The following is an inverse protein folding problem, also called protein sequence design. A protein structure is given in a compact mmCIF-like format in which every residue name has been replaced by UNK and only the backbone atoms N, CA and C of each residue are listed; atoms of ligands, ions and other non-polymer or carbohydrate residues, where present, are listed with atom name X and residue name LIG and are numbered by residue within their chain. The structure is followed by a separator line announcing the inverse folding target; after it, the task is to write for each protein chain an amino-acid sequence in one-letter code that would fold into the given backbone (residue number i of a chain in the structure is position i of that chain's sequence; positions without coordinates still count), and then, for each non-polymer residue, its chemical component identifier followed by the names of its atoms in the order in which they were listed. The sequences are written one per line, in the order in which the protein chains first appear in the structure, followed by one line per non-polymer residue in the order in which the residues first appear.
data_IF_000262152755
#
_entry.id   IF_000262152755
#
_cell.length_a   1.000
_cell.length_b   1.000
_cell.length_c   1.000
_cell.angle_alpha   90.00
_cell.angle_beta   90.00
_cell.angle_gamma   90.00
#
_symmetry.space_group_name_H-M   'P 1'
#
loop_
_entity.id
_entity.type
_entity.pdbx_description
1 polymer ?
#
# COMPACT_ATOMS: atom_id res chain seq x y z
N UNK A 1 5.25 3.81 -6.27
CA UNK A 1 4.41 3.75 -7.08
C UNK A 1 3.83 4.90 -7.89
N UNK A 2 3.98 5.95 -7.43
CA UNK A 2 3.56 7.10 -8.42
C UNK A 2 4.14 7.62 -9.34
N UNK A 3 5.60 7.60 -9.33
CA UNK A 3 6.47 7.59 -10.75
C UNK A 3 5.76 6.81 -11.74
N UNK A 4 5.85 5.61 -11.66
CA UNK A 4 5.31 4.58 -12.89
C UNK A 4 4.01 4.59 -13.19
N UNK A 5 3.05 5.00 -12.10
CA UNK A 5 1.74 5.68 -12.08
C UNK A 5 1.85 6.98 -12.89
N UNK A 6 2.64 7.76 -13.12
CA UNK A 6 2.43 9.19 -13.82
C UNK A 6 3.06 8.44 -15.25
N UNK A 7 3.75 7.66 -15.73
CA UNK A 7 4.10 7.40 -16.90
C UNK A 7 3.42 6.66 -18.13
N UNK A 8 2.69 6.06 -16.90
CA UNK A 8 1.28 5.20 -17.91
C UNK A 8 0.22 6.62 -17.90
N UNK A 9 -0.15 7.39 -17.21
CA UNK A 9 -0.83 8.39 -17.15
C UNK A 9 -1.01 9.42 -18.55
N UNK A 10 0.55 9.40 -18.33
CA UNK A 10 0.78 10.18 -19.69
C UNK A 10 0.64 9.67 -21.36
N UNK A 11 1.14 8.33 -20.96
CA UNK A 11 0.69 7.38 -22.34
C UNK A 11 -0.77 7.29 -22.40
N UNK A 12 -1.14 7.27 -21.80
CA UNK A 12 -2.92 7.10 -21.61
C UNK A 12 -3.43 8.61 -22.04
N UNK A 13 -3.05 9.61 -21.36
CA UNK A 13 -3.72 11.32 -21.31
C UNK A 13 -3.09 11.29 -23.37
N UNK A 14 -2.03 10.85 -23.81
CA UNK A 14 -1.84 11.43 -25.36
C UNK A 14 -3.16 10.12 -26.42
N UNK A 15 -2.90 9.02 -25.94
CA UNK A 15 -3.91 7.95 -26.39
C UNK A 15 -5.37 8.71 -26.35
N UNK A 16 -5.73 8.96 -25.73
CA UNK A 16 -7.32 9.28 -25.45
C UNK A 16 -7.57 11.09 -26.36
N UNK A 17 -6.48 11.64 -26.17
CA UNK A 17 -6.48 13.03 -26.92
C UNK A 17 -6.30 12.81 -28.50
N UNK A 18 -5.46 11.36 -29.03
CA UNK A 18 -5.34 11.51 -30.21
C UNK A 18 -6.49 10.29 -30.92
N UNK A 19 -7.09 9.63 -30.28
CA UNK A 19 -7.75 8.40 -30.73
C UNK A 19 -9.35 8.94 -30.89
N UNK A 20 -9.54 10.00 -29.32
CA UNK A 20 -10.73 9.92 -29.33
C UNK A 20 -11.83 8.68 -28.65
N UNK A 21 -11.16 7.68 -28.18
CA UNK A 21 -11.61 6.61 -28.01
C UNK A 21 -13.45 6.72 -27.41
N UNK A 22 -14.20 5.89 -28.13
CA UNK A 22 -15.62 5.23 -27.19
C UNK A 22 -15.03 4.92 -26.26
N UNK A 23 -15.83 4.99 -24.60
CA UNK A 23 -15.98 3.85 -23.77
C UNK A 23 -17.43 2.88 -23.78
N UNK A 24 -16.19 1.57 -23.10
CA UNK A 24 -17.45 0.79 -23.35
C UNK A 24 -17.86 -0.17 -22.00
N UNK A 25 -19.22 -0.27 -21.84
CA UNK A 25 -19.78 -0.72 -20.50
C UNK A 25 -18.87 -2.14 -20.05
N UNK A 26 -18.51 -1.83 -18.72
CA UNK A 26 -18.15 -2.71 -17.77
C UNK A 26 -19.08 -3.94 -17.77
N UNK A 27 -18.45 -5.56 -18.31
CA UNK A 27 -18.89 -6.83 -18.05
C UNK A 27 -18.69 -7.56 -17.32
N UNK A 28 -19.19 -8.61 -17.01
CA UNK A 28 -18.62 -9.52 -16.03
C UNK A 28 -19.15 -9.39 -14.00
N UNK A 29 -18.50 -10.34 -13.39
CA UNK A 29 -19.13 -10.18 -11.94
C UNK A 29 -17.69 -9.10 -11.40
N UNK A 30 -19.23 -8.40 -10.78
CA UNK A 30 -18.48 -7.03 -9.85
C UNK A 30 -18.17 -7.70 -8.23
N UNK A 31 -16.75 -6.86 -8.27
CA UNK A 31 -15.75 -7.24 -7.11
C UNK A 31 -15.94 -5.40 -6.51
N UNK A 32 -16.38 -5.58 -5.16
CA UNK A 32 -16.41 -4.49 -4.22
C UNK A 32 -15.44 -4.48 -3.30
N UNK A 33 -15.08 -2.99 -3.02
CA UNK A 33 -13.44 -2.61 -2.48
C UNK A 33 -14.37 -1.32 -1.40
N UNK A 34 -14.56 -2.09 -0.22
CA UNK A 34 -14.29 -0.96 0.81
C UNK A 34 -13.24 -0.32 1.09
N UNK A 35 -13.37 1.31 2.16
CA UNK A 35 -12.22 2.21 2.34
C UNK A 35 -11.80 1.73 3.30
N UNK A 36 -10.80 1.66 3.51
CA UNK A 36 -9.98 1.10 4.42
C UNK A 36 -9.57 2.02 5.76
N UNK A 37 -9.91 1.43 7.11
CA UNK A 37 -9.27 1.76 8.12
C UNK A 37 -7.90 1.74 8.52
N UNK A 38 -7.08 2.79 9.41
CA UNK A 38 -5.86 2.81 9.62
C UNK A 38 -5.80 1.68 10.95
N UNK A 39 -6.56 0.73 11.10
CA UNK A 39 -6.54 -0.38 12.06
C UNK A 39 -6.31 -1.93 11.29
N UNK A 40 -6.59 -1.57 9.40
CA UNK A 40 -6.28 -2.53 8.83
C UNK A 40 -4.90 -2.30 8.45
N UNK A 41 -4.22 -1.70 9.10
CA UNK A 41 -2.86 -1.22 8.20
C UNK A 41 -2.10 -2.01 9.39
N UNK A 42 -2.38 -2.77 10.90
CA UNK A 42 -1.65 -3.65 10.99
C UNK A 42 -0.92 -5.03 10.21
N UNK A 43 0.07 -5.21 10.45
CA UNK A 43 0.31 -5.82 9.05
C UNK A 43 -0.52 -7.23 9.89
N UNK A 44 -1.08 -8.80 8.54
CA UNK A 44 -1.57 -9.84 9.41
C UNK A 44 -0.29 -10.91 9.63
N UNK A 45 -0.75 -11.57 10.47
CA UNK A 45 -0.02 -12.99 10.90
C UNK A 45 0.73 -14.05 9.75
N UNK A 46 0.30 -13.78 8.45
CA UNK A 46 0.68 -15.01 7.75
C UNK A 46 0.54 -14.20 6.49
N UNK A 47 2.22 -13.64 6.06
CA UNK A 47 2.28 -13.13 4.36
C UNK A 47 3.12 -13.84 4.02
N UNK A 48 3.34 -14.18 2.62
CA UNK A 48 4.68 -14.15 2.15
C UNK A 48 5.35 -13.36 1.81
N UNK A 49 6.88 -12.90 1.55
CA UNK A 49 7.74 -11.83 1.59
C UNK A 49 7.32 -11.21 0.30
N UNK A 50 6.50 -11.54 -0.62
CA UNK A 50 5.70 -10.72 -1.80
C UNK A 50 4.49 -10.00 -1.10
N UNK A 51 4.00 -10.48 -0.66
CA UNK A 51 2.73 -10.09 -0.36
C UNK A 51 2.97 -8.91 1.17
N UNK A 52 4.07 -9.16 1.77
CA UNK A 52 4.60 -8.45 2.85
C UNK A 52 5.31 -6.63 2.38
N UNK A 53 6.07 -7.12 0.90
CA UNK A 53 6.35 -6.19 0.25
C UNK A 53 5.18 -5.39 -0.52
N UNK A 54 4.17 -5.62 -0.91
CA UNK A 54 2.80 -5.38 -1.23
C UNK A 54 2.60 -4.70 -0.08
N UNK A 55 2.14 -5.11 1.14
CA UNK A 55 1.74 -4.20 1.93
C UNK A 55 2.33 -3.20 2.51
N UNK A 56 3.71 -3.14 2.71
CA UNK A 56 4.36 -1.98 2.85
C UNK A 56 4.13 -0.92 2.09
N UNK A 57 4.33 -1.71 0.50
CA UNK A 57 4.83 -0.33 -0.45
C UNK A 57 3.40 0.45 -0.60
N UNK A 58 1.91 -0.21 -0.90
CA UNK A 58 0.89 0.19 -0.93
C UNK A 58 0.91 1.38 0.41
N UNK A 59 1.52 1.18 1.40
CA UNK A 59 0.77 2.50 2.46
C UNK A 59 1.78 2.99 2.68
N UNK A 60 3.36 3.22 2.16
CA UNK A 60 4.11 4.13 2.32
C UNK A 60 3.95 5.27 1.46
N UNK A 61 3.30 6.59 1.83
CA UNK A 61 2.78 7.74 1.56
C UNK A 61 2.51 8.58 2.43
N UNK A 62 2.83 9.84 1.85
CA UNK A 62 2.15 10.99 2.77
C UNK A 62 0.73 11.11 2.93
N UNK A 63 0.64 11.13 4.20
CA UNK A 63 -1.27 10.76 4.60
C UNK A 63 -1.99 9.54 4.95
N UNK A 64 -1.01 8.56 4.32
CA UNK A 64 -1.06 6.90 4.75
C UNK A 64 -1.02 6.23 5.55
N UNK A 65 -1.61 5.72 6.65
CA UNK A 65 -1.34 5.10 7.68
C UNK A 65 -0.20 3.80 7.68
N UNK A 66 0.87 4.08 7.98
CA UNK A 66 1.79 2.87 7.99
C UNK A 66 1.51 1.47 7.81
N UNK A 67 1.92 0.46 7.17
CA UNK A 67 1.93 -0.43 7.66
C UNK A 67 2.83 -1.13 9.13
N UNK A 68 2.07 -1.75 9.89
CA UNK A 68 3.10 -1.69 11.51
C UNK A 68 2.40 -3.23 11.88
N UNK A 69 3.44 -3.48 13.02
CA UNK A 69 3.36 -4.26 14.08
C UNK A 69 3.28 -4.03 15.43
N UNK A 70 2.52 -4.87 16.50
CA UNK A 70 2.56 -4.42 17.61
C UNK A 70 3.35 -5.45 18.69
N UNK A 71 4.59 -5.25 19.37
CA UNK A 71 4.70 -5.84 20.28
C UNK A 71 5.22 -5.33 21.34
N UNK A 72 4.28 -6.05 22.46
CA UNK A 72 4.30 -5.29 23.77
C UNK A 72 3.89 -3.96 23.43
N UNK A 73 4.74 -3.18 24.52
CA UNK A 73 4.57 -1.78 24.38
C UNK A 73 5.26 -1.36 22.78
N UNK A 74 5.77 -1.75 22.17
CA UNK A 74 6.12 -1.17 21.44
C UNK A 74 5.42 -0.88 19.78
N UNK A 75 5.24 -0.49 19.27
CA UNK A 75 4.46 0.00 17.95
C UNK A 75 5.73 -0.05 16.87
N UNK A 76 6.11 -0.84 15.86
CA UNK A 76 6.91 -1.05 15.02
C UNK A 76 6.04 -0.65 13.43
N UNK A 77 6.37 0.90 12.53
CA UNK A 77 5.65 0.99 11.46
C UNK A 77 6.96 0.97 10.65
N UNK A 78 6.82 0.11 9.52
CA UNK A 78 7.04 0.05 8.29
C UNK A 78 6.96 0.94 6.75
N UNK A 79 8.20 1.09 6.16
CA UNK A 79 8.55 2.11 5.25
C UNK A 79 9.23 1.52 4.14
N UNK A 80 9.63 2.15 2.98
CA UNK A 80 10.69 2.17 2.41
C UNK A 80 11.17 0.61 2.17
N UNK A 81 9.88 -0.25 1.44
CA UNK A 81 10.29 -1.79 1.17
C UNK A 81 11.04 -1.82 -0.30
N UNK A 82 12.07 -2.54 0.05
CA UNK A 82 12.77 -2.97 -1.19
C UNK A 82 12.49 -4.67 -1.51
N UNK A 83 12.54 -5.21 -2.44
CA UNK A 83 12.37 -6.76 -2.76
C UNK A 83 13.62 -6.74 -3.41
N UNK A 84 14.45 -7.99 -3.83
CA UNK A 84 15.23 -8.23 -4.43
C UNK A 84 16.12 -9.36 -3.97
N UNK A 85 15.96 -10.50 -5.12
CA UNK A 85 16.59 -11.84 -4.94
C UNK A 85 15.45 -12.76 -4.32
N UNK A 86 14.45 -12.32 -3.97
CA UNK A 86 13.48 -12.89 -2.39
C UNK A 86 13.37 -12.56 -1.19
N UNK A 87 14.73 -11.70 -1.22
CA UNK A 87 15.06 -10.85 0.15
C UNK A 87 14.24 -9.51 0.24
N UNK A 88 13.54 -9.57 1.52
CA UNK A 88 13.21 -8.05 1.38
C UNK A 88 13.46 -7.18 2.71
N UNK A 89 14.23 -6.02 2.08
CA UNK A 89 14.73 -5.01 3.43
C UNK A 89 13.20 -3.78 3.55
N UNK A 90 13.43 -3.80 4.72
CA UNK A 90 12.05 -2.50 5.03
C UNK A 90 13.16 -1.90 5.97
N UNK A 91 12.46 -0.02 6.00
CA UNK A 91 12.77 0.41 7.11
C UNK A 91 11.77 0.60 8.35
N UNK A 92 12.02 0.25 9.74
CA UNK A 92 11.21 0.06 10.32
C UNK A 92 11.41 1.77 11.49
N UNK A 93 10.38 1.87 11.95
CA UNK A 93 10.54 3.47 13.25
C UNK A 93 9.58 2.19 14.39
N UNK A 94 10.40 2.79 15.67
CA UNK A 94 9.93 2.11 16.29
C UNK A 94 9.24 2.96 17.28
N UNK A 95 7.88 3.27 18.34
CA UNK A 95 7.38 3.85 18.78
C UNK A 95 7.09 2.86 20.39
N UNK A 96 7.25 3.80 21.31
CA UNK A 96 6.32 2.83 22.21
C UNK A 96 4.55 3.82 22.79
N UNK A 97 4.03 3.12 22.89
CA UNK A 97 2.49 3.03 22.88
C UNK A 97 2.57 3.39 24.22
N UNK A 98 2.25 4.47 24.36
CA UNK A 98 1.26 5.64 25.38
C UNK A 98 0.81 4.88 26.40
N UNK A 99 0.95 4.23 27.37
CA UNK A 99 0.10 3.44 28.11
C UNK A 99 -1.24 4.36 29.01
N UNK A 100 -2.17 4.06 28.13
CA UNK A 100 -3.31 4.68 28.27
C UNK A 100 -4.58 5.13 27.08
N UNK A 101 -3.97 5.16 25.68
CA UNK A 101 -4.72 5.21 24.68
C UNK A 101 -4.86 4.61 23.58
N UNK A 102 -5.93 3.51 24.09
CA UNK A 102 -6.97 2.79 22.66
C UNK A 102 -7.00 3.58 22.09
N UNK A 103 -6.46 3.04 20.47
CA UNK A 103 -7.42 3.52 19.13
C UNK A 103 -9.02 3.16 19.31
#
# INVERSE_FOLDING_TARGET
IYLRAGDISWKMIRWIVEENPVPTPQCGEVTLFARRTPAQSEIPGQLSVGQLYDFVRMLDAPGYPKAFLKHGSLLLEFAEANLQGGELTIRATVKTLASGVGL
#
